data_IF_344403066750
#
_entry.id   IF_344403066750
#
_cell.length_a   1.000
_cell.length_b   1.000
_cell.length_c   1.000
_cell.angle_alpha   90.00
_cell.angle_beta   90.00
_cell.angle_gamma   90.00
#
_symmetry.space_group_name_H-M   'P 1'
#
loop_
_entity.id
_entity.type
_entity.pdbx_description
1 polymer ?
#
# COMPACT_ATOMS: atom_id res chain seq x y z
N UNK A 1 -27.67 72.78 1.61
CA UNK A 1 -27.43 72.56 0.34
C UNK A 1 -26.04 72.17 0.30
N UNK A 2 -25.06 71.07 -0.30
CA UNK A 2 -25.12 69.53 -0.36
C UNK A 2 -23.91 68.77 -0.66
N UNK A 3 -23.85 67.46 -0.67
CA UNK A 3 -22.95 66.61 -0.98
C UNK A 3 -21.42 66.34 -1.24
N UNK A 4 -20.85 65.80 -0.59
CA UNK A 4 -20.12 64.42 -0.80
C UNK A 4 -18.75 64.40 -1.52
N UNK A 5 -18.13 63.70 -0.99
CA UNK A 5 -16.58 63.42 -1.44
C UNK A 5 -15.61 62.13 -0.22
N UNK A 6 -15.77 61.04 -0.75
CA UNK A 6 -15.54 59.97 -0.49
C UNK A 6 -13.44 59.49 0.15
N UNK A 7 -13.24 58.53 0.74
CA UNK A 7 -11.87 58.41 1.31
C UNK A 7 -10.75 58.45 0.59
N UNK A 8 -9.72 57.95 1.45
CA UNK A 8 -8.80 56.66 0.81
C UNK A 8 -8.57 55.83 1.93
N UNK A 9 -8.48 54.52 1.47
CA UNK A 9 -7.91 53.20 1.55
C UNK A 9 -7.58 52.63 2.90
N UNK A 10 -8.70 51.72 3.42
CA UNK A 10 -8.80 50.92 4.57
C UNK A 10 -7.95 49.58 3.68
N UNK A 11 -6.95 49.20 3.90
CA UNK A 11 -6.01 47.91 4.08
C UNK A 11 -7.07 46.88 3.66
N UNK A 12 -6.78 46.00 2.72
CA UNK A 12 -7.36 44.87 2.57
C UNK A 12 -6.53 43.52 3.49
N UNK A 13 -7.31 43.22 4.45
CA UNK A 13 -6.53 42.06 4.81
C UNK A 13 -6.07 40.28 4.11
N UNK A 14 -4.70 40.18 3.45
CA UNK A 14 -4.28 39.06 2.83
C UNK A 14 -5.24 37.97 3.63
N UNK A 15 -5.98 37.37 3.30
CA UNK A 15 -6.62 35.96 4.17
C UNK A 15 -5.29 35.21 2.88
N UNK A 16 -4.88 34.54 4.05
CA UNK A 16 -4.14 33.17 3.17
C UNK A 16 -4.87 32.24 2.56
N UNK A 17 -4.95 32.25 1.26
CA UNK A 17 -5.36 31.12 0.79
C UNK A 17 -5.32 29.74 1.07
N UNK A 18 -4.95 29.03 2.20
CA UNK A 18 -5.15 27.84 2.10
C UNK A 18 -5.91 26.78 1.36
N UNK A 19 -5.65 26.25 -0.07
CA UNK A 19 -5.78 25.59 -0.71
C UNK A 19 -7.07 24.19 0.27
N UNK A 20 -8.66 24.31 0.10
CA UNK A 20 -9.12 23.83 1.17
C UNK A 20 -8.86 22.54 0.74
N UNK A 21 -8.64 21.67 -0.63
CA UNK A 21 -8.23 20.57 -0.81
C UNK A 21 -6.78 20.41 0.04
N UNK A 22 -5.98 20.99 0.39
CA UNK A 22 -4.84 19.81 0.36
C UNK A 22 -5.42 20.23 2.25
N UNK A 23 -5.56 21.41 2.96
CA UNK A 23 -6.08 21.23 4.31
C UNK A 23 -7.08 19.75 4.54
N UNK A 24 -8.52 19.56 3.85
CA UNK A 24 -9.15 18.65 4.20
C UNK A 24 -8.43 16.92 3.55
N UNK A 25 -7.37 17.20 2.84
CA UNK A 25 -6.53 15.82 2.35
C UNK A 25 -5.65 15.11 3.73
N UNK A 26 -5.33 16.32 4.54
CA UNK A 26 -4.72 16.16 6.12
C UNK A 26 -4.99 15.81 6.78
N UNK A 27 -6.27 16.30 7.14
CA UNK A 27 -7.16 16.25 8.07
C UNK A 27 -7.82 14.61 7.81
N UNK A 28 -8.15 14.34 6.97
CA UNK A 28 -8.21 12.85 6.43
C UNK A 28 -7.63 11.70 6.85
N UNK A 29 -6.28 12.28 6.27
CA UNK A 29 -5.04 11.12 6.13
C UNK A 29 -4.81 11.05 8.33
N UNK A 30 -5.08 12.08 8.76
CA UNK A 30 -4.83 11.92 10.70
C UNK A 30 -5.93 11.57 11.17
N UNK A 31 -7.00 11.04 10.24
CA UNK A 31 -8.31 9.99 10.76
C UNK A 31 -8.42 8.88 10.21
N UNK A 32 -7.25 8.44 9.80
CA UNK A 32 -7.27 6.69 9.16
C UNK A 32 -7.19 6.16 10.13
N UNK A 33 -7.74 4.84 10.59
CA UNK A 33 -7.56 3.93 11.52
C UNK A 33 -6.72 2.69 11.04
N UNK A 34 -5.51 2.53 10.88
CA UNK A 34 -4.68 1.48 10.37
C UNK A 34 -5.40 0.17 10.47
N UNK A 35 -5.69 -0.05 11.78
CA UNK A 35 -6.21 -1.24 11.48
C UNK A 35 -7.65 -1.89 11.21
N UNK A 36 -8.57 -0.65 10.89
CA UNK A 36 -9.44 -0.99 10.13
C UNK A 36 -9.29 -0.64 8.28
N UNK A 37 -8.11 -0.48 8.23
CA UNK A 37 -7.64 -0.23 6.72
C UNK A 37 -7.04 -1.79 6.78
N UNK A 38 -6.45 -2.45 7.31
CA UNK A 38 -5.72 -3.55 7.66
C UNK A 38 -6.87 -4.78 7.54
N UNK A 39 -8.30 -5.09 8.68
CA UNK A 39 -8.77 -5.68 8.09
C UNK A 39 -9.57 -5.89 7.13
N UNK A 40 -9.60 -4.77 6.47
CA UNK A 40 -10.87 -4.09 4.80
C UNK A 40 -9.71 -5.75 3.96
N UNK A 41 -8.00 -4.73 4.03
CA UNK A 41 -7.59 -5.72 2.99
C UNK A 41 -7.14 -6.86 3.30
N UNK A 42 -7.07 -7.33 4.66
CA UNK A 42 -6.97 -8.84 4.89
C UNK A 42 -8.59 -10.24 4.28
N UNK A 43 -9.32 -8.93 4.31
CA UNK A 43 -10.84 -9.56 3.95
C UNK A 43 -10.68 -9.51 2.09
N UNK A 44 -10.03 -9.19 1.32
CA UNK A 44 -10.07 -8.82 0.36
C UNK A 44 -8.75 -9.83 -0.09
N UNK A 45 -7.70 -10.09 0.55
CA UNK A 45 -6.77 -10.81 0.07
C UNK A 45 -7.34 -12.52 0.07
N UNK A 46 -7.66 -12.84 0.99
CA UNK A 46 -8.38 -14.07 0.86
C UNK A 46 -9.24 -14.61 -0.18
N UNK A 47 -9.61 -13.75 -0.99
CA UNK A 47 -10.64 -14.21 -2.24
C UNK A 47 -9.54 -14.56 -3.55
N UNK A 48 -7.91 -14.46 -3.58
CA UNK A 48 -7.02 -14.63 -4.38
C UNK A 48 -6.33 -16.09 -3.74
N UNK A 49 -6.71 -17.25 -4.99
CA UNK A 49 -5.59 -18.59 -4.21
C UNK A 49 -4.54 -18.50 -5.23
N UNK A 50 -3.34 -19.40 -4.76
CA UNK A 50 -2.27 -19.83 -5.10
C UNK A 50 -1.98 -19.45 -6.51
N UNK A 51 -0.89 -18.59 -6.79
CA UNK A 51 -0.44 -18.01 -8.28
C UNK A 51 -1.28 -16.79 -8.83
N UNK A 52 -2.11 -16.24 -7.87
CA UNK A 52 -3.06 -14.59 -7.66
C UNK A 52 -2.44 -13.68 -7.09
N UNK A 53 -1.02 -13.62 -6.94
CA UNK A 53 -0.34 -12.69 -6.20
C UNK A 53 -0.22 -11.33 -6.51
N UNK A 54 0.12 -10.95 -8.13
CA UNK A 54 -0.38 -10.04 -8.76
C UNK A 54 -1.51 -9.35 -8.09
N UNK A 55 -2.45 -10.09 -9.20
CA UNK A 55 -4.32 -9.84 -8.67
C UNK A 55 -4.46 -9.57 -7.72
N UNK A 56 -3.82 -9.53 -6.41
CA UNK A 56 -4.17 -9.33 -5.22
C UNK A 56 -3.75 -8.11 -4.88
N UNK A 57 -2.62 -8.32 -5.34
CA UNK A 57 -1.54 -7.03 -5.08
C UNK A 57 -2.49 -5.21 -5.78
N UNK A 58 -2.81 -5.89 -6.68
CA UNK A 58 -3.60 -4.87 -7.88
C UNK A 58 -4.89 -4.44 -7.29
N UNK A 59 -5.44 -5.55 -6.90
CA UNK A 59 -6.81 -5.27 -6.06
C UNK A 59 -6.27 -4.61 -4.80
N UNK A 60 -5.83 -4.70 -3.63
CA UNK A 60 -5.45 -4.11 -2.75
C UNK A 60 -5.11 -2.37 -2.97
N UNK A 61 -4.12 -2.20 -3.84
CA UNK A 61 -3.58 -0.97 -4.64
C UNK A 61 -4.89 0.13 -4.99
N UNK A 62 -5.62 -0.88 -5.71
CA UNK A 62 -6.80 -0.06 -5.95
C UNK A 62 -7.74 0.24 -4.97
N UNK A 63 -7.72 -0.56 -3.98
CA UNK A 63 -8.71 -0.52 -2.44
C UNK A 63 -7.83 1.50 -2.00
N UNK A 64 -6.46 1.22 -2.03
CA UNK A 64 -6.07 1.89 -1.25
C UNK A 64 -6.15 3.45 -1.63
N UNK A 65 -6.18 3.51 -3.21
CA UNK A 65 -6.52 4.42 -4.12
C UNK A 65 -7.63 5.58 -3.88
N UNK A 66 -8.66 4.02 -3.89
CA UNK A 66 -10.20 4.54 -3.69
C UNK A 66 -10.46 4.99 -2.29
N UNK A 67 -9.16 5.35 -1.37
CA UNK A 67 -9.22 5.91 -0.21
C UNK A 67 -8.71 6.85 0.10
N UNK A 68 -8.03 7.21 -0.77
CA UNK A 68 -6.79 8.20 -0.25
C UNK A 68 -5.48 8.08 0.13
N UNK A 69 -5.29 6.40 0.27
CA UNK A 69 -4.38 5.86 1.37
C UNK A 69 -3.10 5.55 0.33
N UNK A 70 -1.96 6.44 1.11
CA UNK A 70 -0.50 5.61 -0.05
C UNK A 70 -0.07 4.43 0.37
N UNK A 71 -0.01 3.33 -0.11
CA UNK A 71 0.75 1.97 -0.14
C UNK A 71 2.09 1.66 -1.27
N UNK A 72 2.69 0.52 -1.20
CA UNK A 72 3.88 0.22 -1.69
C UNK A 72 4.06 -0.82 -2.28
N UNK A 73 3.63 -1.17 -3.82
CA UNK A 73 4.29 -2.68 -3.80
C UNK A 73 5.29 -3.19 -3.91
N UNK A 74 5.50 -4.22 -3.13
CA UNK A 74 6.47 -5.05 -3.33
C UNK A 74 6.84 -6.05 -4.34
N UNK A 75 7.74 -5.97 -5.40
CA UNK A 75 8.10 -7.62 -5.91
C UNK A 75 9.19 -8.13 -5.26
N UNK A 76 9.05 -9.23 -5.22
CA UNK A 76 10.55 -10.36 -4.62
C UNK A 76 10.68 -11.12 -6.05
N UNK A 77 11.73 -11.43 -6.14
CA UNK A 77 12.33 -12.09 -6.94
C UNK A 77 13.49 -12.37 -6.82
N UNK A 78 13.56 -14.37 -7.20
CA UNK A 78 14.40 -15.09 -7.26
C UNK A 78 15.80 -14.42 -7.67
N UNK A 79 16.99 -14.76 -7.46
CA UNK A 79 18.20 -14.29 -7.97
C UNK A 79 18.55 -14.78 -9.27
N UNK A 80 18.35 -16.31 -9.14
CA UNK A 80 18.91 -17.19 -10.15
C UNK A 80 17.91 -17.43 -11.47
N UNK A 81 16.83 -16.63 -11.57
CA UNK A 81 15.84 -16.65 -12.14
C UNK A 81 14.97 -18.46 -11.92
N UNK A 82 15.25 -18.83 -10.44
CA UNK A 82 14.41 -20.11 -9.98
C UNK A 82 12.68 -19.40 -10.45
N UNK A 83 12.34 -20.69 -11.15
CA UNK A 83 10.43 -19.94 -11.27
C UNK A 83 9.96 -20.53 -10.03
N UNK A 84 10.24 -21.14 -8.87
CA UNK A 84 9.62 -21.69 -7.82
C UNK A 84 10.06 -21.11 -6.48
N UNK A 85 9.15 -20.73 -6.15
CA UNK A 85 8.87 -20.04 -5.00
C UNK A 85 7.76 -20.96 -3.36
N UNK A 86 8.48 -21.28 -2.53
CA UNK A 86 7.54 -22.13 -1.22
C UNK A 86 7.13 -20.68 -0.10
N UNK A 87 6.53 -21.10 0.39
CA UNK A 87 6.13 -20.10 1.65
C UNK A 87 6.29 -21.00 3.08
N UNK A 88 7.07 -20.87 4.66
CA UNK A 88 6.96 -21.25 5.34
C UNK A 88 5.09 -21.50 6.13
N UNK A 89 4.35 -20.53 5.30
CA UNK A 89 3.40 -20.41 6.22
C UNK A 89 2.08 -20.98 5.43
N UNK A 90 2.26 -20.98 3.76
CA UNK A 90 1.76 -22.00 3.35
C UNK A 90 2.14 -23.76 3.11
N UNK A 91 3.11 -23.59 2.84
CA UNK A 91 4.03 -24.98 2.95
C UNK A 91 5.08 -24.86 2.50
N UNK A 92 6.23 -25.88 2.73
CA UNK A 92 7.59 -26.14 2.53
C UNK A 92 7.55 -26.84 1.31
N UNK A 93 6.50 -27.20 0.94
CA UNK A 93 6.45 -28.27 -1.00
C UNK A 93 5.94 -28.05 -2.00
N UNK A 94 4.97 -27.25 -1.55
CA UNK A 94 4.19 -26.65 -2.45
C UNK A 94 4.66 -25.44 -2.68
N UNK A 95 4.91 -25.30 -4.80
CA UNK A 95 5.01 -23.69 -5.10
C UNK A 95 4.09 -22.70 -4.50
N UNK A 96 4.10 -21.39 -4.50
CA UNK A 96 3.12 -20.32 -4.44
C UNK A 96 3.01 -19.51 -6.12
N UNK A 97 4.52 -19.88 -6.73
CA UNK A 97 4.58 -19.25 -8.06
C UNK A 97 5.22 -19.79 -9.16
N UNK A 98 5.03 -19.33 -10.00
CA UNK A 98 5.56 -20.70 -11.46
C UNK A 98 6.42 -19.76 -12.20
N UNK A 99 6.80 -18.70 -12.21
CA UNK A 99 7.75 -17.45 -13.00
C UNK A 99 8.87 -17.11 -11.67
N UNK A 100 8.80 -17.69 -10.73
CA UNK A 100 9.73 -16.69 -9.27
C UNK A 100 9.60 -15.62 -9.26
N UNK A 101 8.65 -14.68 -9.36
CA UNK A 101 8.10 -13.64 -8.97
C UNK A 101 6.86 -13.51 -7.51
N UNK A 102 6.81 -13.39 -6.75
CA UNK A 102 5.74 -13.11 -5.71
C UNK A 102 5.65 -11.58 -5.37
N UNK A 103 4.48 -11.17 -5.26
CA UNK A 103 4.15 -9.71 -4.99
C UNK A 103 3.51 -9.43 -3.64
N UNK A 104 3.83 -8.23 -2.68
CA UNK A 104 3.10 -8.24 -1.55
C UNK A 104 2.73 -6.69 -1.74
N UNK A 105 1.95 -5.63 -0.92
CA UNK A 105 1.18 -4.40 -0.79
C UNK A 105 1.65 -4.26 0.58
N UNK A 106 2.45 -2.66 0.55
CA UNK A 106 3.16 -2.51 2.04
C UNK A 106 2.09 -1.17 2.12
N UNK A 107 1.16 -1.60 3.46
CA UNK A 107 0.90 0.14 4.23
C UNK A 107 1.10 0.12 5.40
N UNK A 108 1.26 1.11 6.09
CA UNK A 108 1.38 1.32 7.31
C UNK A 108 1.82 0.44 7.95
N UNK A 109 3.31 -0.20 7.60
CA UNK A 109 4.19 -1.19 7.77
C UNK A 109 3.78 -2.31 7.50
N UNK A 110 2.61 -2.77 7.42
CA UNK A 110 2.22 -4.03 7.00
C UNK A 110 2.53 -4.84 5.36
N UNK A 111 2.85 -5.53 5.10
CA UNK A 111 3.12 -6.23 4.01
C UNK A 111 1.71 -7.57 3.70
N UNK A 112 0.91 -6.85 2.73
CA UNK A 112 -0.45 -7.99 2.54
C UNK A 112 0.03 -8.02 1.17
N UNK A 113 -0.41 -9.99 0.68
CA UNK A 113 -0.53 -10.48 0.12
C UNK A 113 -1.57 -12.06 0.22
N UNK A 114 -1.43 -12.20 -0.59
CA UNK A 114 -2.57 -13.90 -1.04
C UNK A 114 -2.43 -14.60 -0.08
N UNK A 115 -1.14 -14.30 0.73
CA UNK A 115 -1.30 -15.79 1.99
C UNK A 115 -1.43 -15.09 3.41
N UNK A 116 -1.08 -14.02 3.62
CA UNK A 116 -1.17 -13.16 4.77
C UNK A 116 -2.34 -11.98 5.05
N UNK A 117 -3.60 -12.64 4.85
CA UNK A 117 -4.69 -11.40 5.79
C UNK A 117 -4.42 -11.12 6.94
N UNK A 118 -3.32 -10.93 8.00
CA UNK A 118 -3.11 -10.39 8.88
C UNK A 118 -2.18 -9.17 8.96
N UNK A 119 -1.50 -10.00 7.78
CA UNK A 119 -0.41 -8.72 7.39
C UNK A 119 0.85 -9.01 8.57
N UNK A 120 2.12 -8.98 7.55
CA UNK A 120 3.28 -8.85 8.01
C UNK A 120 4.14 -7.71 8.21
N UNK A 121 4.65 -7.95 9.07
CA UNK A 121 6.42 -6.91 8.91
C UNK A 121 7.31 -7.40 7.90
N UNK A 122 7.72 -6.23 6.77
CA UNK A 122 8.45 -6.49 5.56
C UNK A 122 9.50 -7.51 5.80
N UNK A 123 10.23 -7.77 6.87
CA UNK A 123 11.18 -8.54 7.64
C UNK A 123 10.50 -9.67 7.25
N UNK A 124 9.53 -10.24 8.15
CA UNK A 124 8.80 -11.02 8.39
C UNK A 124 7.86 -11.88 6.85
N UNK A 125 7.82 -10.89 6.20
CA UNK A 125 7.39 -11.27 4.69
C UNK A 125 8.46 -11.79 4.09
N UNK A 126 10.18 -11.38 4.22
CA UNK A 126 10.92 -11.77 3.17
C UNK A 126 11.07 -12.97 4.15
N UNK A 127 11.38 -12.90 5.33
CA UNK A 127 11.78 -14.04 5.58
C UNK A 127 10.88 -15.57 6.01
N UNK A 128 10.07 -15.62 5.19
CA UNK A 128 8.69 -16.56 5.00
C UNK A 128 8.76 -17.41 3.73
N UNK A 129 9.64 -16.83 2.77
CA UNK A 129 10.03 -17.32 1.58
C UNK A 129 11.09 -18.22 1.46
N UNK A 130 11.31 -18.92 0.58
CA UNK A 130 12.09 -20.20 0.27
C UNK A 130 12.13 -19.92 -1.56
N UNK A 131 13.31 -20.23 -1.94
CA UNK A 131 13.57 -20.65 -3.35
C UNK A 131 14.60 -22.28 -2.94
N UNK A 132 14.88 -22.72 -4.63
CA UNK A 132 16.03 -24.32 -4.21
C UNK A 132 17.43 -23.50 -4.33
N UNK A 133 17.78 -22.08 -4.38
CA UNK A 133 18.99 -21.54 -3.61
C UNK A 133 18.64 -20.82 -2.42
N UNK A 134 18.04 -21.48 -1.13
CA UNK A 134 17.66 -20.70 -0.15
C UNK A 134 16.67 -19.22 -0.06
N UNK A 135 17.30 -18.45 0.85
CA UNK A 135 16.93 -17.28 1.28
C UNK A 135 17.21 -16.37 -0.01
N UNK A 136 17.69 -16.19 -1.00
CA UNK A 136 18.37 -15.14 -2.00
C UNK A 136 17.37 -14.11 -2.83
N UNK A 137 16.87 -13.68 -2.97
CA UNK A 137 16.09 -12.74 -3.70
C UNK A 137 16.28 -11.21 -4.04
N UNK A 138 16.24 -10.72 -5.05
CA UNK A 138 15.67 -9.49 -4.69
C UNK A 138 14.50 -8.55 -4.48
N UNK A 139 14.54 -7.79 -4.11
CA UNK A 139 12.96 -7.07 -3.36
C UNK A 139 12.66 -5.71 -3.94
N UNK A 140 11.89 -5.50 -4.57
CA UNK A 140 12.27 -3.96 -5.21
C UNK A 140 10.59 -3.33 -4.71
N UNK A 141 10.49 -2.34 -4.60
CA UNK A 141 9.56 -1.13 -4.38
C UNK A 141 9.23 -1.09 -6.39
N UNK A 142 7.31 -0.55 -6.55
CA UNK A 142 7.11 -0.36 -7.78
C UNK A 142 6.38 0.86 -7.74
#
# INVERSE_FOLDING_TARGET
>A
MGSRGETPFVGFPHTPFFSTHLGLLYIKILMTNPEEVWQAIGELTVNYPVLQCYECAMAVMTYLRKKGIEGKILRLRTKHRELFITSNRYSPSESITDNGIHYGVEVFGKVFDNLSAKGLSREDWIRDFECRSGQDFNVEEL
#
